data_IF_270809621907
#
_entry.id   IF_270809621907
#
_cell.length_a   1.000
_cell.length_b   1.000
_cell.length_c   1.000
_cell.angle_alpha   90.00
_cell.angle_beta   90.00
_cell.angle_gamma   90.00
#
_symmetry.space_group_name_H-M   'P 1'
#
loop_
_entity.id
_entity.type
_entity.pdbx_description
1 polymer ?
#
# COMPACT_ATOMS: atom_id res chain seq x y z
N UNK A 1 31.70 1.72 -2.98
CA UNK A 1 29.84 1.26 -2.68
C UNK A 1 29.26 1.38 -1.38
N UNK A 2 28.61 2.49 -1.06
CA UNK A 2 28.03 2.51 0.32
C UNK A 2 27.04 1.25 0.57
N UNK A 3 27.84 0.77 1.39
CA UNK A 3 27.14 -0.62 2.14
C UNK A 3 25.64 0.13 3.10
N UNK A 4 24.60 0.20 2.16
CA UNK A 4 23.72 0.47 2.97
C UNK A 4 23.20 -1.03 3.91
N UNK A 5 22.82 -0.80 4.83
CA UNK A 5 22.91 -2.15 5.86
C UNK A 5 21.23 -3.03 5.31
N UNK A 6 21.35 -4.03 5.77
CA UNK A 6 20.30 -4.80 5.36
C UNK A 6 18.60 -4.06 5.12
N UNK A 7 18.57 -4.09 3.94
CA UNK A 7 17.19 -3.40 3.29
C UNK A 7 15.95 -4.36 4.21
N UNK A 8 15.45 -3.14 5.20
CA UNK A 8 14.05 -3.74 6.10
C UNK A 8 12.79 -3.83 5.50
N UNK A 9 12.09 -5.31 5.51
CA UNK A 9 10.94 -5.53 5.19
C UNK A 9 9.74 -5.11 6.02
N UNK A 10 8.61 -3.81 5.31
CA UNK A 10 7.81 -3.79 6.59
C UNK A 10 6.43 -4.62 5.92
N UNK A 11 5.20 -5.00 6.68
CA UNK A 11 4.01 -5.42 5.99
C UNK A 11 3.10 -4.45 6.60
N UNK A 12 1.91 -3.92 5.71
CA UNK A 12 0.79 -2.92 6.25
C UNK A 12 -0.34 -3.43 6.22
N UNK A 13 -1.44 -3.27 6.84
CA UNK A 13 -2.91 -3.70 6.64
C UNK A 13 -3.30 -2.45 6.60
N UNK A 14 -3.77 -1.34 5.58
CA UNK A 14 -4.59 -0.17 5.66
C UNK A 14 -6.68 -0.79 5.17
N UNK A 15 -6.81 -0.24 6.00
CA UNK A 15 -8.30 -0.38 5.94
C UNK A 15 -8.20 1.08 5.11
N UNK A 16 -9.07 1.03 4.11
CA UNK A 16 -9.49 2.10 3.38
C UNK A 16 -11.30 2.13 2.83
N UNK A 17 -11.66 3.70 2.14
CA UNK A 17 -12.92 3.41 1.44
C UNK A 17 -12.49 2.63 0.28
N UNK A 18 -13.64 1.80 -0.39
CA UNK A 18 -13.66 1.50 -1.66
C UNK A 18 -14.31 2.54 -2.59
N UNK A 19 -13.36 3.58 -3.13
CA UNK A 19 -13.79 4.34 -4.30
C UNK A 19 -12.47 4.40 -5.03
N UNK A 20 -13.51 4.67 -6.38
CA UNK A 20 -12.26 4.91 -7.28
C UNK A 20 -11.20 5.91 -7.30
N UNK A 21 -9.86 5.45 -7.63
CA UNK A 21 -8.73 6.14 -7.25
C UNK A 21 -7.95 6.36 -5.70
N UNK A 22 -8.33 5.86 -4.84
CA UNK A 22 -8.18 5.15 -3.49
C UNK A 22 -6.43 4.77 -3.87
N UNK A 23 -6.68 3.24 -4.47
CA UNK A 23 -5.16 2.63 -4.70
C UNK A 23 -4.11 3.32 -5.36
N UNK A 24 -4.35 4.57 -6.31
CA UNK A 24 -3.73 5.09 -7.00
C UNK A 24 -3.16 6.04 -5.95
N UNK A 25 -3.68 6.87 -5.14
CA UNK A 25 -3.21 7.95 -4.20
C UNK A 25 -2.40 7.14 -3.53
N UNK A 26 -2.75 6.09 -2.50
CA UNK A 26 -1.79 4.96 -2.08
C UNK A 26 -0.42 4.49 -2.48
N UNK A 27 -1.12 3.64 -3.83
CA UNK A 27 0.83 3.62 -4.63
C UNK A 27 1.49 4.97 -5.21
N UNK A 28 1.04 6.32 -5.21
CA UNK A 28 1.65 7.78 -5.66
C UNK A 28 2.33 8.02 -4.03
N UNK A 29 1.87 7.65 -3.22
CA UNK A 29 1.78 8.09 -1.66
C UNK A 29 3.35 7.75 -1.44
N UNK A 30 3.77 6.58 -1.69
CA UNK A 30 4.77 5.56 -1.16
C UNK A 30 5.80 5.90 -2.43
N UNK A 31 5.90 5.86 -3.57
CA UNK A 31 6.39 6.01 -4.71
C UNK A 31 7.27 7.48 -4.71
N UNK A 32 5.96 8.29 -4.66
CA UNK A 32 6.56 9.97 -4.38
C UNK A 32 7.71 9.86 -2.98
N UNK A 33 7.58 9.32 -2.27
CA UNK A 33 8.47 9.34 -1.38
C UNK A 33 9.87 8.33 -1.42
N UNK A 34 10.49 8.17 -2.38
CA UNK A 34 11.16 6.90 -2.97
C UNK A 34 10.68 5.26 -2.19
N UNK A 35 9.44 5.33 -1.84
CA UNK A 35 9.42 3.61 -1.16
C UNK A 35 9.15 2.67 -2.19
N UNK A 36 9.84 1.28 -2.27
CA UNK A 36 9.14 0.34 -2.82
C UNK A 36 8.49 -0.38 -2.64
N UNK A 37 7.18 -0.48 -3.47
CA UNK A 37 6.10 -1.44 -2.92
C UNK A 37 6.94 -3.04 -3.22
N UNK A 38 7.28 -3.61 -2.45
CA UNK A 38 7.39 -5.35 -2.96
C UNK A 38 5.90 -6.14 -3.67
N UNK A 39 5.22 -5.95 -3.04
CA UNK A 39 4.11 -6.55 -3.17
C UNK A 39 2.83 -5.35 -2.51
N UNK A 40 1.52 -5.85 -3.31
CA UNK A 40 -0.13 -4.87 -2.79
C UNK A 40 -0.92 -5.90 -3.00
N UNK A 41 -1.92 -5.93 -2.05
CA UNK A 41 -3.14 -6.99 -2.20
C UNK A 41 -4.34 -6.04 -1.43
N UNK A 42 -5.60 -6.28 -2.09
CA UNK A 42 -6.57 -5.11 -2.05
C UNK A 42 -7.64 -6.51 -2.31
N UNK A 43 -8.43 -6.42 -0.95
CA UNK A 43 -9.85 -6.95 -1.15
C UNK A 43 -10.87 -6.48 -0.32
N UNK A 44 -12.44 -6.36 -1.15
CA UNK A 44 -13.55 -6.33 0.20
C UNK A 44 -13.32 -7.03 1.50
N UNK A 45 -13.75 -6.17 2.18
CA UNK A 45 -14.08 -6.96 3.43
C UNK A 45 -14.79 -6.41 4.27
N UNK A 46 -16.23 -5.87 3.76
CA UNK A 46 -17.49 -6.04 4.34
C UNK A 46 -18.55 -6.51 3.13
N UNK A 47 -19.80 -6.65 3.69
CA UNK A 47 -20.73 -7.63 3.08
C UNK A 47 -21.11 -5.90 2.10
N UNK A 48 -20.90 -4.85 2.58
CA UNK A 48 -21.51 -3.46 2.02
C UNK A 48 -20.38 -3.06 0.97
N UNK A 49 -19.73 -3.91 0.43
CA UNK A 49 -18.43 -3.16 -0.01
C UNK A 49 -17.84 -2.11 -0.25
N UNK A 50 -18.11 -1.28 0.57
CA UNK A 50 -18.00 0.06 1.00
C UNK A 50 -16.71 0.33 1.89
N UNK A 51 -15.95 -0.88 2.08
CA UNK A 51 -14.51 -0.87 2.62
C UNK A 51 -13.61 -2.07 2.00
N UNK A 52 -12.38 -1.20 1.66
CA UNK A 52 -11.29 -2.46 1.29
C UNK A 52 -10.10 -2.39 2.28
N UNK A 53 -8.81 -3.47 2.23
CA UNK A 53 -7.87 -4.02 3.01
C UNK A 53 -7.11 -4.08 2.04
#
# INVERSE_FOLDING_TARGET
MRDLGPIRRHTLAITVDNESGVLAKIVGLFSARGYNIESLTVADITESHDVSR
#
